data_IF_693601503731
#
_entry.id   IF_693601503731
#
_cell.length_a   1.000
_cell.length_b   1.000
_cell.length_c   1.000
_cell.angle_alpha   90.00
_cell.angle_beta   90.00
_cell.angle_gamma   90.00
#
_symmetry.space_group_name_H-M   'P 1'
#
loop_
_entity.id
_entity.type
_entity.pdbx_description
1 polymer ?
#
# COMPACT_ATOMS: atom_id res chain seq x y z
N UNK A 1 20.26 -1.74 31.50
CA UNK A 1 18.98 -3.05 31.76
C UNK A 1 18.47 -2.79 30.38
N UNK A 2 18.68 -4.47 29.87
CA UNK A 2 17.95 -4.35 28.45
C UNK A 2 16.53 -4.74 28.80
N UNK A 3 16.02 -3.65 28.54
CA UNK A 3 14.26 -4.29 28.50
C UNK A 3 14.19 -5.50 27.86
N UNK A 4 12.86 -6.21 27.97
CA UNK A 4 12.45 -7.82 27.23
C UNK A 4 12.51 -7.27 26.05
N UNK A 5 13.06 -7.84 25.00
CA UNK A 5 13.35 -7.63 23.54
C UNK A 5 11.84 -8.00 23.22
N UNK A 6 10.96 -6.82 22.60
CA UNK A 6 9.52 -6.90 22.51
C UNK A 6 9.65 -7.86 21.12
N UNK A 7 9.02 -9.07 21.40
CA UNK A 7 8.95 -10.09 20.36
C UNK A 7 8.41 -9.69 19.16
N UNK A 8 8.86 -8.97 18.02
CA UNK A 8 8.18 -8.03 16.60
C UNK A 8 8.33 -9.04 15.33
N UNK A 9 7.12 -9.00 14.90
CA UNK A 9 7.07 -10.06 13.61
C UNK A 9 7.02 -9.08 12.65
N UNK A 10 7.91 -9.60 12.16
CA UNK A 10 8.02 -8.82 10.66
C UNK A 10 7.71 -9.11 9.40
N UNK A 11 7.34 -8.63 8.97
CA UNK A 11 6.33 -9.03 7.15
C UNK A 11 6.97 -8.28 6.29
N UNK A 12 7.46 -9.38 5.05
CA UNK A 12 8.26 -9.07 3.89
C UNK A 12 7.05 -8.76 3.12
N UNK A 13 6.99 -7.55 2.31
CA UNK A 13 6.56 -6.99 0.86
C UNK A 13 6.77 -8.50 0.11
N UNK A 14 5.79 -8.92 -0.83
CA UNK A 14 5.80 -9.78 -1.82
C UNK A 14 6.83 -9.06 -3.20
N UNK A 15 6.30 -7.92 -3.32
CA UNK A 15 7.13 -7.09 -3.94
C UNK A 15 8.74 -7.16 -4.21
N UNK A 16 9.41 -7.12 -2.93
CA UNK A 16 10.99 -7.01 -2.83
C UNK A 16 11.56 -8.17 -3.51
N UNK A 17 11.35 -9.48 -3.57
CA UNK A 17 11.64 -10.33 -4.23
C UNK A 17 12.06 -9.95 -5.80
N UNK A 18 13.07 -10.47 -5.58
CA UNK A 18 14.13 -10.18 -7.45
C UNK A 18 14.85 -8.98 -7.73
N UNK A 19 14.98 -8.19 -6.74
CA UNK A 19 15.74 -6.70 -6.73
C UNK A 19 17.25 -7.36 -7.36
N UNK A 20 17.97 -8.09 -6.71
CA UNK A 20 19.07 -8.52 -7.12
C UNK A 20 19.58 -9.59 -8.18
N UNK A 21 18.19 -9.94 -8.55
CA UNK A 21 17.85 -10.72 -10.25
C UNK A 21 17.98 -9.82 -11.06
N UNK A 22 16.82 -8.96 -10.52
CA UNK A 22 16.80 -7.66 -11.99
C UNK A 22 18.09 -6.54 -12.11
N UNK A 23 18.99 -6.82 -11.07
CA UNK A 23 20.24 -6.11 -11.49
C UNK A 23 21.74 -6.81 -12.07
N UNK A 24 21.29 -8.56 -11.90
CA UNK A 24 22.32 -9.31 -12.46
C UNK A 24 21.85 -9.27 -13.66
N UNK A 25 20.62 -9.45 -14.49
CA UNK A 25 19.89 -9.94 -15.86
C UNK A 25 20.29 -8.28 -16.11
N UNK A 26 20.53 -6.98 -15.76
CA UNK A 26 20.18 -6.06 -16.28
C UNK A 26 21.80 -5.74 -17.12
N UNK A 27 22.59 -5.62 -15.33
CA UNK A 27 23.97 -6.42 -15.91
C UNK A 27 24.66 -7.27 -17.25
N UNK A 28 24.17 -8.02 -16.91
CA UNK A 28 24.34 -9.66 -17.69
C UNK A 28 23.64 -8.54 -19.74
N UNK A 29 22.77 -8.56 -19.93
CA UNK A 29 22.31 -7.45 -21.00
C UNK A 29 23.05 -6.94 -21.80
N UNK A 30 23.78 -5.22 -20.72
CA UNK A 30 24.48 -4.41 -20.79
C UNK A 30 26.00 -5.37 -21.56
N UNK A 31 26.09 -6.16 -20.74
CA UNK A 31 27.72 -7.01 -21.33
C UNK A 31 27.50 -7.53 -22.21
N UNK A 32 26.30 -8.58 -22.51
CA UNK A 32 26.00 -9.25 -23.65
C UNK A 32 25.91 -8.20 -24.98
N UNK A 33 24.83 -7.10 -24.95
CA UNK A 33 24.79 -6.05 -25.88
C UNK A 33 26.23 -5.67 -26.52
N UNK A 34 26.72 -5.15 -25.78
CA UNK A 34 28.54 -4.71 -25.58
C UNK A 34 28.80 -5.92 -26.66
N UNK A 35 28.89 -6.95 -26.43
CA UNK A 35 29.96 -8.00 -27.04
C UNK A 35 29.33 -8.38 -28.38
N UNK A 36 28.19 -7.86 -28.32
CA UNK A 36 26.62 -7.94 -29.73
C UNK A 36 27.56 -6.99 -30.90
N UNK A 37 27.72 -5.78 -30.11
CA UNK A 37 28.24 -4.25 -31.17
C UNK A 37 29.67 -5.02 -31.63
N UNK A 38 30.78 -5.08 -30.39
CA UNK A 38 31.94 -4.84 -30.93
C UNK A 38 32.43 -6.44 -31.39
N UNK A 39 31.83 -7.72 -31.88
CA UNK A 39 32.27 -8.76 -31.93
C UNK A 39 31.12 -8.97 -33.34
N UNK A 40 29.93 -9.04 -33.65
CA UNK A 40 29.36 -8.99 -34.87
C UNK A 40 29.65 -8.41 -35.76
N UNK A 41 28.95 -8.40 -36.96
CA UNK A 41 29.04 -7.44 -38.49
C UNK A 41 28.02 -6.44 -37.86
N UNK A 42 28.25 -4.85 -38.94
CA UNK A 42 27.61 -4.10 -38.65
C UNK A 42 26.12 -4.10 -38.59
N UNK A 43 25.48 -5.33 -39.24
CA UNK A 43 23.95 -5.44 -39.14
C UNK A 43 23.33 -5.59 -37.67
N UNK A 44 24.21 -6.11 -36.94
CA UNK A 44 23.85 -6.47 -35.64
C UNK A 44 23.84 -5.11 -34.46
N UNK A 45 23.90 -3.89 -35.27
CA UNK A 45 24.52 -2.76 -34.32
C UNK A 45 23.27 -1.94 -33.45
N UNK A 46 22.09 -2.51 -34.19
CA UNK A 46 20.98 -1.95 -33.97
C UNK A 46 20.05 -2.87 -32.85
N UNK A 47 20.22 -3.83 -33.01
CA UNK A 47 20.18 -5.42 -32.31
C UNK A 47 21.40 -5.23 -30.59
N UNK A 48 22.21 -5.02 -30.74
CA UNK A 48 22.92 -4.54 -29.74
C UNK A 48 22.55 -3.31 -29.12
N UNK A 49 22.58 -2.33 -29.57
CA UNK A 49 21.60 -1.55 -28.76
C UNK A 49 20.46 -1.59 -27.98
N UNK A 50 19.73 -2.00 -28.28
CA UNK A 50 18.21 -2.97 -28.01
C UNK A 50 18.31 -3.48 -26.88
N UNK A 51 19.24 -4.13 -26.61
CA UNK A 51 19.79 -5.22 -25.31
C UNK A 51 20.59 -4.40 -24.38
N UNK A 52 21.48 -3.25 -24.79
CA UNK A 52 22.23 -2.62 -23.88
C UNK A 52 21.14 -1.58 -23.46
N UNK A 53 19.63 -1.02 -24.20
CA UNK A 53 18.60 0.03 -23.17
C UNK A 53 17.97 -1.16 -22.51
N UNK A 54 17.17 -2.48 -22.86
CA UNK A 54 17.02 -3.19 -21.79
C UNK A 54 17.34 -3.29 -21.07
N UNK A 55 19.32 -3.71 -20.70
CA UNK A 55 19.87 -3.85 -19.54
C UNK A 55 19.98 -2.72 -18.64
N UNK A 56 19.86 -1.19 -19.52
CA UNK A 56 19.45 -0.13 -18.61
C UNK A 56 17.82 -0.05 -17.74
N UNK A 57 17.44 -0.47 -18.55
CA UNK A 57 16.13 -0.40 -17.86
C UNK A 57 15.73 -1.28 -16.65
N UNK A 58 16.61 -2.44 -16.88
CA UNK A 58 15.94 -4.17 -15.55
C UNK A 58 17.24 -3.13 -14.71
N UNK A 59 18.68 -2.43 -14.86
CA UNK A 59 18.72 -2.20 -13.57
C UNK A 59 18.55 -0.57 -13.02
N UNK A 60 17.17 0.16 -13.75
CA UNK A 60 16.88 0.83 -13.11
C UNK A 60 15.76 0.45 -12.15
N UNK A 61 15.02 -0.72 -12.44
CA UNK A 61 13.90 -1.37 -12.10
C UNK A 61 14.74 -2.10 -10.73
N UNK A 62 15.94 -2.55 -10.76
CA UNK A 62 16.68 -3.07 -9.59
C UNK A 62 17.06 -2.20 -8.31
N UNK A 63 17.22 -1.01 -9.21
CA UNK A 63 17.71 0.26 -7.85
C UNK A 63 17.02 0.66 -7.36
N UNK A 64 15.38 0.81 -8.08
CA UNK A 64 14.26 1.45 -7.10
C UNK A 64 13.55 -0.05 -6.15
N UNK A 65 13.41 -1.07 -6.60
CA UNK A 65 13.31 -2.40 -5.77
C UNK A 65 14.50 -2.23 -5.07
N UNK A 66 15.81 -2.14 -4.89
CA UNK A 66 16.84 -2.28 -3.72
C UNK A 66 16.18 -1.01 -3.05
N UNK A 67 15.53 0.34 -3.17
CA UNK A 67 15.20 1.47 -2.12
C UNK A 67 13.79 0.92 -1.21
N UNK A 68 13.34 -0.01 -2.00
CA UNK A 68 11.78 -0.34 -0.91
C UNK A 68 12.34 -0.72 0.55
N UNK A 69 11.20 -0.44 1.36
CA UNK A 69 11.88 -0.73 2.79
C UNK A 69 11.88 -2.62 3.09
N UNK A 70 12.57 -3.15 3.74
CA UNK A 70 12.90 -4.41 3.44
C UNK A 70 11.60 -5.22 4.26
N UNK A 71 11.14 -4.65 5.01
CA UNK A 71 9.72 -5.22 5.55
C UNK A 71 8.76 -4.09 5.58
N UNK A 72 7.44 -4.94 4.97
CA UNK A 72 6.02 -3.91 4.60
C UNK A 72 5.72 -3.80 5.96
N UNK A 73 5.37 -4.46 6.73
CA UNK A 73 4.91 -4.47 8.12
C UNK A 73 5.60 -4.80 9.12
N UNK A 74 5.74 -4.01 10.53
CA UNK A 74 6.07 -4.44 11.53
C UNK A 74 4.96 -5.35 12.76
N UNK A 75 4.77 -6.02 13.28
CA UNK A 75 3.95 -6.67 14.48
C UNK A 75 4.69 -6.27 15.68
N UNK A 76 3.91 -5.35 16.52
CA UNK A 76 4.66 -5.19 18.26
C UNK A 76 3.84 -6.12 18.74
N UNK A 77 4.14 -6.10 20.19
CA UNK A 77 2.67 -6.34 20.80
C UNK A 77 1.85 -5.13 21.21
N UNK A 78 1.92 -4.07 20.83
CA UNK A 78 1.05 -3.17 20.96
C UNK A 78 0.56 -2.39 19.82
N UNK A 79 1.26 -2.75 18.54
CA UNK A 79 1.18 -1.81 17.34
C UNK A 79 1.11 -2.47 16.40
N UNK A 80 0.99 -1.76 15.26
CA UNK A 80 0.84 -2.24 13.61
C UNK A 80 1.20 -1.48 13.17
N UNK A 81 2.69 -1.42 13.12
CA UNK A 81 3.51 -0.39 12.11
C UNK A 81 3.33 -0.63 10.61
N UNK A 82 2.88 0.59 10.16
CA UNK A 82 3.70 0.00 7.87
C UNK A 82 4.57 0.68 7.72
N UNK A 83 5.62 0.04 6.88
CA UNK A 83 6.42 0.68 6.50
C UNK A 83 6.84 1.19 4.67
N UNK A 84 6.72 2.35 4.19
CA UNK A 84 6.47 2.45 2.97
C UNK A 84 7.26 3.17 2.39
N UNK A 85 7.96 3.32 1.41
CA UNK A 85 8.97 4.30 0.83
C UNK A 85 8.73 5.51 1.00
N UNK A 86 7.21 5.89 1.13
CA UNK A 86 7.00 7.55 0.70
C UNK A 86 6.68 7.50 2.87
N UNK A 87 6.53 6.86 3.70
CA UNK A 87 6.47 7.18 5.38
C UNK A 87 5.82 5.91 5.57
N UNK A 88 5.43 6.51 6.58
CA UNK A 88 4.95 5.27 7.94
C UNK A 88 4.02 5.79 8.60
N UNK A 89 2.70 4.54 8.69
CA UNK A 89 1.57 4.68 9.68
C UNK A 89 2.33 3.74 10.81
N UNK A 90 1.04 4.08 12.59
CA UNK A 90 0.73 2.90 13.05
C UNK A 90 -0.62 3.67 13.86
N UNK A 91 -0.88 2.21 14.13
CA UNK A 91 -2.29 1.78 14.42
C UNK A 91 -1.78 1.01 15.71
N UNK A 92 -2.62 1.16 17.40
CA UNK A 92 -2.57 0.38 18.12
C UNK A 92 -3.87 -0.48 18.06
N UNK A 93 -3.21 -1.93 18.83
CA UNK A 93 -4.46 -3.02 18.81
C UNK A 93 -5.93 -2.69 18.88
N UNK A 94 -5.80 -1.53 20.50
CA UNK A 94 -7.11 -1.26 20.77
C UNK A 94 -7.80 -0.32 20.19
N UNK A 95 -7.06 -0.04 18.85
CA UNK A 95 -7.87 0.93 17.72
C UNK A 95 -8.45 0.27 16.84
N UNK A 96 -8.47 -1.03 16.76
CA UNK A 96 -8.50 -1.84 15.51
C UNK A 96 -10.30 -2.57 16.00
N UNK A 97 -11.53 -2.10 15.24
CA UNK A 97 -12.26 -3.13 15.77
C UNK A 97 -12.56 -3.80 14.65
N UNK A 98 -11.97 -4.42 13.42
CA UNK A 98 -12.11 -5.38 12.33
C UNK A 98 -11.06 -5.50 11.32
N UNK A 99 -10.56 -6.25 10.95
CA UNK A 99 -10.04 -6.71 10.41
C UNK A 99 -10.30 -7.51 8.95
N UNK A 100 -10.36 -7.65 8.30
CA UNK A 100 -11.17 -8.26 6.90
C UNK A 100 -10.84 -8.15 5.27
N UNK A 101 -11.14 -8.95 4.45
CA UNK A 101 -11.10 -8.80 2.68
C UNK A 101 -12.66 -7.83 2.59
N UNK A 102 -12.23 -6.86 2.23
CA UNK A 102 -13.48 -6.16 1.64
C UNK A 102 -13.59 -6.69 0.17
N UNK A 103 -15.06 -6.80 0.32
CA UNK A 103 -16.21 -6.91 -0.53
C UNK A 103 -17.29 -6.39 -1.40
N UNK A 104 -16.78 -5.86 -3.01
CA UNK A 104 -17.71 -5.13 -3.56
C UNK A 104 -19.08 -6.35 -4.00
N UNK A 105 -19.97 -5.68 -4.48
CA UNK A 105 -21.06 -6.31 -5.20
C UNK A 105 -20.70 -5.52 -6.33
N UNK A 106 -20.91 -6.60 -7.68
CA UNK A 106 -20.86 -6.21 -8.53
C UNK A 106 -21.82 -7.01 -9.66
N UNK A 107 -22.76 -6.62 -9.79
CA UNK A 107 -24.38 -7.01 -10.27
C UNK A 107 -24.31 -8.08 -8.93
N UNK A 108 -24.70 -9.41 -9.32
CA UNK A 108 -25.47 -10.13 -8.56
C UNK A 108 -24.10 -10.80 -8.02
N UNK A 109 -22.63 -10.52 -7.89
CA UNK A 109 -21.75 -11.34 -7.48
C UNK A 109 -20.94 -10.58 -6.15
N UNK A 110 -20.70 -11.02 -4.98
CA UNK A 110 -19.67 -10.39 -4.82
C UNK A 110 -18.47 -10.71 -4.70
N UNK A 111 -17.47 -9.58 -4.69
CA UNK A 111 -16.17 -10.37 -5.22
C UNK A 111 -14.95 -9.54 -4.32
N UNK A 112 -14.74 -10.18 -3.78
CA UNK A 112 -13.33 -9.56 -2.77
C UNK A 112 -12.32 -8.73 -3.31
N UNK A 113 -11.94 -7.89 -2.92
CA UNK A 113 -10.58 -6.73 -3.77
C UNK A 113 -9.26 -7.51 -2.66
N UNK A 114 -8.29 -7.67 -3.69
CA UNK A 114 -7.00 -7.95 -3.26
C UNK A 114 -6.10 -6.81 -2.35
N UNK A 115 -6.98 -6.48 -1.57
CA UNK A 115 -6.91 -5.41 -0.20
C UNK A 115 -7.36 -6.28 0.96
N UNK A 116 -6.40 -5.76 1.99
CA UNK A 116 -6.90 -6.29 3.70
C UNK A 116 -7.48 -4.70 4.20
N UNK A 117 -8.48 -4.55 4.49
CA UNK A 117 -9.40 -3.19 5.13
C UNK A 117 -9.42 -3.76 7.33
N UNK A 118 -9.03 -2.70 7.18
CA UNK A 118 -9.04 -1.85 8.69
C UNK A 118 -10.31 -1.14 8.86
N UNK A 119 -10.97 -1.61 10.17
CA UNK A 119 -11.95 -0.86 10.62
C UNK A 119 -11.30 -0.03 11.64
N UNK A 120 -11.18 0.80 11.98
CA UNK A 120 -10.87 1.92 13.00
C UNK A 120 -12.33 1.98 14.44
N UNK A 121 -11.94 2.17 15.46
CA UNK A 121 -12.83 2.90 16.83
C UNK A 121 -13.03 4.43 16.48
N UNK A 122 -11.49 4.63 15.98
CA UNK A 122 -10.82 5.97 16.33
C UNK A 122 -10.24 6.60 15.08
N UNK A 123 -10.70 7.11 14.17
CA UNK A 123 -9.83 7.76 13.21
C UNK A 123 -8.70 8.40 13.03
N UNK A 124 -9.87 9.41 13.88
CA UNK A 124 -8.86 10.55 14.47
C UNK A 124 -7.06 10.63 15.00
N UNK A 125 -7.19 9.69 16.09
CA UNK A 125 -5.63 8.84 16.46
C UNK A 125 -4.76 8.86 15.47
N UNK A 126 -5.41 8.31 14.01
CA UNK A 126 -4.93 7.77 13.10
C UNK A 126 -3.98 8.34 12.15
N UNK A 127 -5.42 9.76 11.91
CA UNK A 127 -5.13 10.95 10.83
C UNK A 127 -3.55 11.59 11.68
N UNK A 128 -3.26 11.59 12.94
CA UNK A 128 -1.91 12.05 13.99
C UNK A 128 -0.78 11.02 13.57
N UNK A 129 -1.10 9.53 13.57
CA UNK A 129 -0.13 8.76 13.30
C UNK A 129 0.55 8.32 12.04
N UNK A 130 0.27 9.20 10.82
CA UNK A 130 0.37 8.60 9.27
C UNK A 130 1.25 10.27 9.26
N UNK A 131 2.06 9.43 7.70
CA UNK A 131 2.84 10.28 7.65
C UNK A 131 2.02 11.12 5.84
N UNK A 132 2.16 12.83 6.09
CA UNK A 132 1.60 13.55 4.93
C UNK A 132 2.19 13.27 3.42
N UNK A 133 3.14 12.37 3.42
CA UNK A 133 3.72 12.06 2.26
C UNK A 133 3.37 10.78 2.06
N UNK A 134 2.99 9.79 2.47
CA UNK A 134 2.01 8.75 2.98
C UNK A 134 0.44 9.13 2.31
N UNK A 135 0.28 10.09 3.07
CA UNK A 135 -1.03 10.34 2.94
C UNK A 135 -1.35 10.62 1.28
N UNK A 136 -0.60 11.60 0.69
CA UNK A 136 -0.26 12.21 -0.62
C UNK A 136 -0.56 11.01 -1.71
N UNK A 137 0.41 9.96 -1.49
CA UNK A 137 0.23 8.62 -1.90
C UNK A 137 -1.00 7.54 -2.15
N UNK A 138 -1.32 7.58 -1.01
CA UNK A 138 -2.55 6.96 -0.67
C UNK A 138 -3.89 7.13 -1.06
N UNK A 139 -3.93 8.61 -1.01
CA UNK A 139 -5.43 9.51 -2.04
C UNK A 139 -4.90 9.25 -3.47
N UNK A 140 -4.12 9.27 -3.91
CA UNK A 140 -3.55 8.68 -5.49
C UNK A 140 -4.27 7.25 -6.00
N UNK A 141 -3.24 6.24 -4.59
CA UNK A 141 -2.95 4.95 -4.76
C UNK A 141 -4.81 4.36 -5.03
N UNK A 142 -5.50 4.82 -3.42
CA UNK A 142 -7.10 4.56 -3.59
C UNK A 142 -7.74 5.06 -4.01
N UNK A 143 -7.84 5.75 -5.29
CA UNK A 143 -8.68 6.63 -5.90
C UNK A 143 -9.58 5.58 -6.76
N UNK A 144 -9.26 4.96 -7.27
CA UNK A 144 -10.16 2.88 -7.65
C UNK A 144 -11.21 2.87 -6.80
N UNK A 145 -10.78 2.61 -5.36
CA UNK A 145 -11.36 2.16 -4.76
C UNK A 145 -13.18 2.78 -4.02
N UNK A 146 -12.68 4.17 -4.26
CA UNK A 146 -14.10 5.22 -4.13
C UNK A 146 -15.21 5.17 -5.58
N UNK A 147 -14.61 4.50 -6.80
CA UNK A 147 -15.08 4.45 -7.89
C UNK A 147 -15.86 3.57 -8.20
N UNK A 148 -15.44 1.83 -6.96
CA UNK A 148 -15.90 0.74 -7.65
C UNK A 148 -17.11 0.39 -6.90
N UNK A 149 -17.60 1.07 -6.00
CA UNK A 149 -18.90 0.67 -5.58
C UNK A 149 -19.85 2.14 -5.66
N UNK A 150 -19.95 2.53 -6.41
CA UNK A 150 -21.13 3.38 -7.37
C UNK A 150 -22.13 2.82 -7.62
N UNK A 151 -23.34 3.45 -6.76
CA UNK A 151 -24.88 2.77 -6.90
C UNK A 151 -24.68 3.92 -9.03
N UNK A 152 -25.27 3.07 -9.58
CA UNK A 152 -25.45 3.77 -10.65
C UNK A 152 -26.78 4.82 -10.82
N UNK A 153 -27.45 4.22 -10.15
CA UNK A 153 -29.06 5.33 -10.06
C UNK A 153 -28.79 6.21 -8.78
N UNK A 154 -28.03 6.46 -8.25
CA UNK A 154 -27.49 7.62 -7.45
C UNK A 154 -26.99 8.72 -8.12
N UNK A 155 -26.82 8.76 -9.46
CA UNK A 155 -26.24 9.49 -10.52
C UNK A 155 -27.29 11.15 -10.95
N UNK A 156 -27.86 11.50 -9.89
CA UNK A 156 -28.68 12.53 -10.31
C UNK A 156 -27.55 13.74 -10.97
N UNK A 157 -27.07 13.83 -11.45
CA UNK A 157 -26.30 14.79 -12.41
C UNK A 157 -25.21 15.74 -11.62
N UNK A 158 -24.72 15.22 -10.74
CA UNK A 158 -23.86 16.07 -10.19
C UNK A 158 -22.26 14.96 -10.67
N UNK A 159 -21.73 16.26 -11.22
CA UNK A 159 -20.50 16.29 -11.78
C UNK A 159 -19.18 15.13 -11.69
N UNK A 160 -18.57 14.67 -12.31
CA UNK A 160 -17.80 13.68 -11.88
C UNK A 160 -16.77 13.95 -11.37
N UNK A 161 -16.28 15.68 -11.67
CA UNK A 161 -15.00 16.28 -11.21
C UNK A 161 -15.30 16.43 -9.41
N UNK A 162 -16.77 17.01 -9.04
CA UNK A 162 -16.91 17.57 -7.89
C UNK A 162 -16.79 15.95 -6.52
N UNK A 163 -17.26 14.89 -6.93
CA UNK A 163 -16.68 13.90 -6.34
C UNK A 163 -15.71 13.21 -6.11
N UNK A 164 -14.92 14.24 -6.86
CA UNK A 164 -13.34 13.69 -6.91
C UNK A 164 -12.32 14.30 -6.03
N UNK A 165 -12.68 15.37 -5.62
CA UNK A 165 -11.98 16.37 -4.87
C UNK A 165 -12.51 16.35 -3.28
N UNK A 166 -11.58 16.10 -2.55
CA UNK A 166 -11.75 16.08 -1.12
C UNK A 166 -11.83 17.21 -0.34
N UNK A 167 -12.62 17.42 0.16
CA UNK A 167 -12.65 18.68 0.91
C UNK A 167 -11.53 18.94 1.85
N UNK A 168 -11.09 20.47 1.66
CA UNK A 168 -9.72 20.59 2.20
C UNK A 168 -9.62 20.94 3.92
N UNK A 169 -11.19 20.72 4.50
CA UNK A 169 -11.44 20.98 5.70
C UNK A 169 -12.25 19.90 6.06
N UNK A 170 -11.45 19.37 7.23
CA UNK A 170 -12.34 17.75 8.25
C UNK A 170 -12.33 17.80 9.34
N UNK A 171 -14.03 18.15 9.99
CA UNK A 171 -14.45 18.32 11.27
C UNK A 171 -14.64 17.04 11.94
N UNK A 172 -13.03 16.58 12.98
CA UNK A 172 -13.08 15.84 13.77
C UNK A 172 -14.18 15.29 14.67
N UNK A 173 -14.44 13.74 14.94
CA UNK A 173 -15.54 13.85 16.00
C UNK A 173 -15.16 14.76 17.43
N UNK A 174 -13.66 14.78 17.89
CA UNK A 174 -13.25 16.13 18.50
C UNK A 174 -13.88 17.54 18.68
N UNK A 175 -14.26 17.49 17.62
CA UNK A 175 -14.50 19.28 17.06
C UNK A 175 -13.27 19.79 16.50
N UNK A 176 -12.33 19.35 16.47
CA UNK A 176 -10.87 19.88 16.22
C UNK A 176 -11.32 19.85 14.57
N UNK A 177 -11.34 21.27 13.89
CA UNK A 177 -11.07 21.02 12.86
C UNK A 177 -9.16 21.46 11.87
N UNK A 178 -8.93 19.82 11.10
CA UNK A 178 -7.76 19.73 10.45
C UNK A 178 -8.09 20.09 8.84
N UNK A 179 -6.99 20.27 8.59
CA UNK A 179 -6.83 21.39 7.19
C UNK A 179 -5.89 20.64 5.90
N UNK A 180 -5.95 20.40 4.89
CA UNK A 180 -5.18 20.38 3.70
C UNK A 180 -5.03 18.50 3.71
N UNK A 181 -4.19 17.82 3.11
CA UNK A 181 -3.97 16.71 2.80
C UNK A 181 -4.28 15.82 4.39
N UNK A 182 -4.05 15.78 5.29
CA UNK A 182 -4.51 15.45 6.39
C UNK A 182 -6.54 15.26 6.32
N UNK A 183 -6.93 16.44 6.01
CA UNK A 183 -8.32 16.79 6.17
C UNK A 183 -9.18 16.17 4.78
N UNK A 184 -8.46 15.94 3.53
CA UNK A 184 -8.84 15.15 2.45
C UNK A 184 -8.82 13.48 2.64
N UNK A 185 -7.96 13.28 3.40
CA UNK A 185 -7.85 11.74 4.08
C UNK A 185 -8.62 11.35 4.85
N UNK A 186 -8.83 12.24 5.82
CA UNK A 186 -10.18 11.91 6.94
C UNK A 186 -11.27 11.95 5.75
N UNK A 187 -11.65 12.84 5.03
CA UNK A 187 -13.01 12.51 4.17
C UNK A 187 -12.70 11.48 3.71
N UNK A 188 -11.95 11.09 3.05
CA UNK A 188 -11.33 9.54 1.94
C UNK A 188 -11.65 8.61 3.11
N UNK A 189 -11.26 8.22 4.05
CA UNK A 189 -11.44 7.46 4.81
C UNK A 189 -12.95 7.14 5.66
N UNK A 190 -13.59 8.22 5.87
CA UNK A 190 -15.09 8.13 5.94
C UNK A 190 -16.00 7.78 4.80
N UNK A 191 -15.56 7.86 3.54
CA UNK A 191 -16.20 7.91 2.25
C UNK A 191 -16.11 6.25 1.92
N UNK A 192 -14.93 5.91 2.37
CA UNK A 192 -14.74 4.33 2.18
C UNK A 192 -15.00 3.64 2.77
N UNK A 193 -14.96 4.01 4.80
CA UNK A 193 -15.75 3.01 5.59
C UNK A 193 -17.47 3.07 5.08
N UNK A 194 -18.07 4.11 4.58
CA UNK A 194 -18.99 4.28 4.02
C UNK A 194 -19.98 3.05 3.40
N UNK A 195 -18.67 3.28 2.73
CA UNK A 195 -18.87 2.44 0.67
C UNK A 195 -18.27 1.01 1.10
N UNK A 196 -17.07 0.49 1.61
CA UNK A 196 -16.60 -0.85 2.25
C UNK A 196 -16.73 -1.42 3.46
N UNK A 197 -16.80 -0.33 4.24
CA UNK A 197 -17.11 -0.68 5.75
C UNK A 197 -15.67 -0.45 6.27
N UNK A 198 -14.66 -0.16 5.71
CA UNK A 198 -13.07 -0.16 6.19
C UNK A 198 -12.52 1.41 6.07
N UNK A 199 -11.70 1.96 7.32
CA UNK A 199 -10.89 2.89 6.95
C UNK A 199 -9.90 3.08 5.71
N UNK A 200 -8.67 2.30 6.31
CA UNK A 200 -7.45 1.84 5.30
C UNK A 200 -7.57 0.09 4.87
N UNK A 201 -6.45 0.62 4.12
CA UNK A 201 -6.50 -0.43 3.25
C UNK A 201 -4.96 -0.95 2.86
N UNK A 202 -4.52 -2.19 2.97
CA UNK A 202 -3.18 -2.89 2.65
C UNK A 202 -3.51 -3.56 1.36
N UNK A 203 -2.69 -3.66 0.31
CA UNK A 203 -2.19 -4.26 -0.57
C UNK A 203 -2.06 -5.99 -0.85
N UNK A 204 -2.93 -6.56 -1.09
CA UNK A 204 -2.53 -8.59 -0.94
C UNK A 204 -0.65 -8.09 -1.40
N UNK A 205 -0.39 -7.44 -2.09
CA UNK A 205 1.05 -7.12 -2.60
C UNK A 205 1.99 -6.92 -1.75
N UNK A 206 1.24 -6.31 -0.53
CA UNK A 206 2.37 -5.87 0.41
C UNK A 206 2.61 -7.10 1.69
N UNK A 207 2.37 -7.83 1.28
CA UNK A 207 2.28 -9.15 2.48
C UNK A 207 2.96 -10.31 1.96
N UNK A 208 3.72 -11.65 2.45
CA UNK A 208 4.44 -12.07 2.59
C UNK A 208 3.27 -13.59 2.65
N UNK A 209 2.34 -13.69 2.43
CA UNK A 209 1.22 -15.06 2.71
C UNK A 209 -0.13 -14.40 2.03
N UNK A 210 -0.80 -15.46 1.97
CA UNK A 210 -2.15 -15.23 1.51
C UNK A 210 -3.52 -14.57 2.66
N UNK A 211 -4.02 -13.29 2.11
CA UNK A 211 -4.94 -12.68 2.61
C UNK A 211 -5.55 -13.30 4.24
N UNK A 212 -6.25 -14.37 3.88
CA UNK A 212 -6.80 -15.23 4.88
C UNK A 212 -5.55 -15.27 5.85
N UNK A 213 -4.51 -16.11 5.85
CA UNK A 213 -3.90 -16.58 6.42
C UNK A 213 -3.06 -15.23 7.55
N UNK A 214 -3.09 -13.97 6.52
CA UNK A 214 -2.52 -13.17 6.96
C UNK A 214 -3.54 -12.34 8.17
N UNK A 215 -5.09 -12.25 8.10
CA UNK A 215 -5.99 -12.27 8.79
C UNK A 215 -5.96 -12.43 9.66
N UNK A 216 -5.75 -14.26 9.97
CA UNK A 216 -5.60 -15.09 11.57
C UNK A 216 -4.61 -14.46 11.95
N UNK A 217 -3.43 -14.30 11.44
CA UNK A 217 -2.15 -14.00 12.59
C UNK A 217 -2.45 -12.32 13.06
N UNK A 218 -3.11 -11.44 12.61
CA UNK A 218 -3.41 -9.92 13.00
C UNK A 218 -4.42 -9.85 13.86
N UNK A 219 -5.53 -11.16 13.90
CA UNK A 219 -6.16 -11.64 14.91
C UNK A 219 -5.60 -12.07 16.25
N UNK A 220 -5.03 -12.92 15.97
CA UNK A 220 -4.33 -13.53 16.74
C UNK A 220 -3.42 -12.63 17.70
N UNK A 221 -2.57 -12.18 17.24
CA UNK A 221 -1.93 -10.86 17.73
C UNK A 221 -2.86 -9.96 18.45
N UNK A 222 -4.11 -9.32 17.71
CA UNK A 222 -5.27 -8.94 18.47
C UNK A 222 -5.32 -9.36 19.76
N UNK A 223 -5.70 -10.58 19.57
CA UNK A 223 -6.08 -11.59 20.93
C UNK A 223 -5.19 -11.26 21.97
N UNK A 224 -3.48 -11.55 21.69
CA UNK A 224 -2.35 -11.79 22.79
C UNK A 224 -2.68 -10.61 23.38
N UNK A 225 -2.52 -9.20 22.32
CA UNK A 225 -2.14 -8.02 23.32
C UNK A 225 -3.40 -7.45 24.04
N UNK A 226 -4.47 -8.34 23.97
CA UNK A 226 -5.60 -8.25 25.16
C UNK A 226 -5.16 -8.84 26.30
N UNK A 227 -4.43 -9.50 26.38
CA UNK A 227 -4.36 -10.24 27.26
C UNK A 227 -3.28 -10.09 28.31
N UNK A 228 -3.46 -9.61 29.69
CA UNK A 228 -2.65 -8.93 30.73
C UNK A 228 -1.17 -9.49 31.14
#
# INVERSE_FOLDING_TARGET
MSGPESESIFIKAASSHNAMTSILIGAGLILAGAVVIILLPKLFFLPGVFIISGGIVGLIIGFFKLKEPKYSLELTREHIIYYHRRGKWRISWENIQRIDVPRITKGIQQVELEMIGFKLRDADIFLDEISPRLITYLLMEQRPLTMQNRDPSATGGHSYGADMIEDEKFLRVSGETVKGVSAMFGHRMSKLRNQLGYDIFISTNEIDRDATKFISLLKDCQAAAKMP
#
